data_IF_102727973548
#
_entry.id   IF_102727973548
#
_cell.length_a   1.000
_cell.length_b   1.000
_cell.length_c   1.000
_cell.angle_alpha   90.00
_cell.angle_beta   90.00
_cell.angle_gamma   90.00
#
_symmetry.space_group_name_H-M   'P 1'
#
loop_
_entity.id
_entity.type
_entity.pdbx_description
1 polymer ?
#
# COMPACT_ATOMS: atom_id res chain seq x y z
N UNK A 1 -53.98 24.00 -3.95
CA UNK A 1 -53.04 22.64 -2.95
C UNK A 1 -52.71 21.47 -3.93
N UNK A 2 -51.43 21.22 -4.37
CA UNK A 2 -51.34 20.18 -5.13
C UNK A 2 -51.55 19.02 -3.81
N UNK A 3 -52.56 18.10 -5.01
CA UNK A 3 -52.39 16.88 -4.13
C UNK A 3 -51.55 16.00 -5.15
N UNK A 4 -50.84 15.24 -3.67
CA UNK A 4 -49.84 14.70 -3.39
C UNK A 4 -50.52 13.19 -4.47
N UNK A 5 -49.84 13.00 -5.58
CA UNK A 5 -50.03 11.52 -6.40
C UNK A 5 -50.01 10.69 -4.92
N UNK A 6 -51.21 9.99 -4.56
CA UNK A 6 -50.78 9.43 -3.79
C UNK A 6 -50.14 7.72 -4.89
N UNK A 7 -50.48 7.11 -5.50
CA UNK A 7 -49.55 6.47 -5.99
C UNK A 7 -47.87 6.15 -6.70
N UNK A 8 -47.81 7.86 -6.74
CA UNK A 8 -46.07 8.20 -6.67
C UNK A 8 -45.51 8.05 -5.67
N UNK A 9 -46.52 8.53 -4.49
CA UNK A 9 -45.90 8.42 -3.38
C UNK A 9 -45.79 7.40 -2.46
N UNK A 10 -46.83 6.44 -2.84
CA UNK A 10 -46.53 4.74 -2.71
C UNK A 10 -45.78 3.87 -3.08
N UNK A 11 -45.62 4.45 -4.38
CA UNK A 11 -44.15 3.20 -5.40
C UNK A 11 -43.26 4.24 -4.73
N UNK A 12 -42.48 5.67 -4.38
CA UNK A 12 -41.36 5.94 -3.74
C UNK A 12 -41.43 5.32 -2.34
N UNK A 13 -42.52 5.32 -1.34
CA UNK A 13 -42.42 4.33 -0.08
C UNK A 13 -42.42 3.11 -0.36
N UNK A 14 -42.45 1.98 -1.21
CA UNK A 14 -42.07 1.01 -1.32
C UNK A 14 -40.85 0.66 -2.19
N UNK A 15 -40.27 1.76 -2.78
CA UNK A 15 -38.38 1.80 -3.23
C UNK A 15 -37.74 1.79 -2.39
N UNK A 16 -38.33 3.06 -1.53
CA UNK A 16 -37.42 2.84 -0.26
C UNK A 16 -37.13 2.21 0.76
N UNK A 17 -38.74 1.19 0.93
CA UNK A 17 -38.36 0.16 1.92
C UNK A 17 -37.67 -1.30 1.20
N UNK A 18 -37.50 -1.31 0.00
CA UNK A 18 -37.40 -2.34 -0.65
C UNK A 18 -35.75 -3.16 -0.33
N UNK A 19 -35.28 -4.04 0.24
CA UNK A 19 -33.97 -4.49 0.40
C UNK A 19 -33.27 -4.10 -0.93
N UNK A 20 -32.21 -3.10 -0.31
CA UNK A 20 -31.21 -3.19 -1.47
C UNK A 20 -31.09 -4.18 -2.40
N UNK A 21 -30.85 -4.12 -3.48
CA UNK A 21 -30.29 -5.02 -4.24
C UNK A 21 -28.54 -5.51 -4.00
N UNK A 22 -28.53 -6.75 -3.24
CA UNK A 22 -26.84 -6.99 -3.17
C UNK A 22 -26.22 -6.18 -3.96
N UNK A 23 -26.42 -5.63 -5.42
CA UNK A 23 -25.46 -5.17 -6.13
C UNK A 23 -25.64 -3.30 -5.52
N UNK A 24 -26.20 -2.86 -4.51
CA UNK A 24 -26.54 -1.79 -4.02
C UNK A 24 -25.81 -1.21 -2.87
N UNK A 25 -25.20 -2.39 -2.56
CA UNK A 25 -23.99 -2.09 -1.29
C UNK A 25 -22.48 -2.10 -1.71
N UNK A 26 -22.58 -1.47 -3.09
CA UNK A 26 -21.28 -1.02 -3.32
C UNK A 26 -21.53 0.30 -3.49
N UNK A 27 -20.86 1.07 -2.07
CA UNK A 27 -20.46 2.28 -1.64
C UNK A 27 -18.66 2.15 -2.29
N UNK A 28 -18.71 2.13 -3.78
CA UNK A 28 -17.46 2.25 -4.82
C UNK A 28 -16.56 3.59 -4.86
N UNK A 29 -17.24 4.60 -4.45
CA UNK A 29 -16.96 5.95 -4.06
C UNK A 29 -16.11 5.81 -2.89
N UNK A 30 -16.87 5.46 -1.76
CA UNK A 30 -16.30 5.37 -0.16
C UNK A 30 -15.35 4.06 -0.30
N UNK A 31 -15.30 2.81 -0.93
CA UNK A 31 -14.14 1.93 -1.27
C UNK A 31 -13.19 2.28 -1.97
N UNK A 32 -13.01 3.72 -2.92
CA UNK A 32 -12.12 3.90 -3.51
C UNK A 32 -11.32 5.05 -3.24
N UNK A 33 -12.40 5.75 -1.79
CA UNK A 33 -11.80 6.89 -1.06
C UNK A 33 -11.26 6.54 0.46
N UNK A 34 -11.49 4.99 0.86
CA UNK A 34 -10.76 4.24 1.53
C UNK A 34 -9.54 3.57 1.33
N UNK A 35 -9.44 3.01 0.24
CA UNK A 35 -8.02 2.57 -0.64
C UNK A 35 -7.59 3.40 -1.01
N UNK A 36 -7.69 4.95 -1.23
CA UNK A 36 -6.75 6.27 -1.47
C UNK A 36 -6.05 6.54 -0.49
N UNK A 37 -6.38 6.37 0.83
CA UNK A 37 -6.22 6.98 2.18
C UNK A 37 -5.39 6.00 2.79
N UNK A 38 -5.53 5.18 2.57
CA UNK A 38 -4.82 3.51 2.69
C UNK A 38 -3.36 3.60 2.06
N UNK A 39 -3.87 3.92 0.91
CA UNK A 39 -2.59 4.06 -0.09
C UNK A 39 -1.31 4.99 0.02
N UNK A 40 -1.84 6.12 0.37
CA UNK A 40 -0.86 7.61 0.52
C UNK A 40 -0.77 7.19 1.76
N UNK A 41 -1.09 6.50 2.75
CA UNK A 41 0.15 6.42 4.06
C UNK A 41 1.04 5.27 3.97
N UNK A 42 0.54 4.22 2.95
CA UNK A 42 1.64 3.18 2.30
C UNK A 42 2.62 3.81 1.74
N UNK A 43 2.35 4.38 1.06
CA UNK A 43 3.62 5.42 -0.13
C UNK A 43 4.09 6.20 0.90
N UNK A 44 4.13 6.81 1.75
CA UNK A 44 5.02 7.66 2.73
C UNK A 44 6.27 6.81 3.33
N UNK A 45 5.16 5.44 4.40
CA UNK A 45 6.18 4.73 4.73
C UNK A 45 7.43 3.83 3.65
N UNK A 46 6.43 3.61 2.69
CA UNK A 46 7.53 2.94 1.57
C UNK A 46 8.79 4.00 1.23
N UNK A 47 8.48 4.96 1.45
CA UNK A 47 9.69 6.05 0.72
C UNK A 47 10.74 5.78 1.84
N UNK A 48 10.22 6.03 2.98
CA UNK A 48 10.45 5.59 3.85
C UNK A 48 11.97 4.96 4.33
N UNK A 49 11.44 3.23 3.49
CA UNK A 49 12.02 1.93 3.22
C UNK A 49 13.28 2.62 2.15
N UNK A 50 12.73 2.98 1.01
CA UNK A 50 13.58 3.07 0.30
C UNK A 50 14.33 4.17 0.62
N UNK A 51 14.38 5.22 1.44
CA UNK A 51 15.10 5.78 2.03
C UNK A 51 16.61 5.18 2.47
N UNK A 52 16.12 4.97 3.74
CA UNK A 52 16.92 4.02 4.57
C UNK A 52 17.60 2.69 3.52
N UNK A 53 17.17 2.49 2.62
CA UNK A 53 17.95 0.99 1.39
C UNK A 53 18.86 1.81 1.31
N UNK A 54 18.47 3.27 0.19
CA UNK A 54 19.58 4.08 -0.51
C UNK A 54 20.78 4.85 0.67
N UNK A 55 20.45 4.80 1.79
CA UNK A 55 21.48 5.61 2.76
C UNK A 55 22.45 3.77 2.90
N UNK A 56 21.85 2.81 3.00
CA UNK A 56 22.98 1.45 3.34
C UNK A 56 23.72 1.36 2.07
N UNK A 57 22.35 1.26 0.35
CA UNK A 57 23.75 0.96 -0.59
C UNK A 57 24.69 2.10 -0.29
N UNK A 58 24.72 3.26 -0.28
CA UNK A 58 25.36 4.40 -0.40
C UNK A 58 26.89 3.96 0.63
N UNK A 59 26.51 4.02 1.58
CA UNK A 59 27.51 3.68 2.81
C UNK A 59 28.37 2.47 2.12
N UNK A 60 27.52 1.19 1.79
CA UNK A 60 28.24 0.07 1.10
C UNK A 60 29.27 0.49 -0.14
N UNK A 61 28.98 1.26 -0.76
CA UNK A 61 29.78 2.18 -1.90
C UNK A 61 30.69 2.51 -1.42
N UNK A 62 30.35 3.19 -0.85
CA UNK A 62 31.52 4.18 0.13
C UNK A 62 32.52 3.27 0.62
N UNK A 63 32.37 2.46 1.45
CA UNK A 63 33.47 1.16 1.97
C UNK A 63 33.96 0.76 0.95
N UNK A 64 33.41 0.19 -0.08
CA UNK A 64 34.13 -0.92 -1.23
C UNK A 64 34.84 0.32 -1.94
N UNK A 65 34.85 1.61 -1.72
CA UNK A 65 36.18 2.56 -1.91
C UNK A 65 37.39 2.63 -1.00
N UNK A 66 36.63 1.55 0.07
CA UNK A 66 38.14 1.40 1.05
C UNK A 66 39.24 0.68 0.14
N UNK A 67 38.56 -0.22 -0.67
CA UNK A 67 39.53 -1.12 -0.99
C UNK A 67 40.52 -0.66 -2.50
N UNK A 68 40.15 0.59 -2.53
CA UNK A 68 41.16 1.30 -4.04
C UNK A 68 41.80 3.09 -3.01
N UNK A 69 42.97 2.92 -2.30
CA UNK A 69 42.89 3.48 -1.51
C UNK A 69 43.56 5.03 -2.08
N UNK A 70 44.12 4.87 -3.28
CA UNK A 70 44.03 6.54 -3.85
C UNK A 70 42.63 7.33 -4.60
N UNK A 71 41.75 6.32 -4.33
CA UNK A 71 40.21 7.06 -4.71
C UNK A 71 39.63 7.28 -3.51
N UNK A 72 39.66 6.84 -2.30
CA UNK A 72 39.24 6.30 -0.93
C UNK A 72 39.32 7.41 -0.24
N UNK A 73 40.32 8.50 -0.61
CA UNK A 73 40.77 9.97 0.05
C UNK A 73 39.97 10.93 -0.71
N UNK A 74 39.42 10.48 -1.51
CA UNK A 74 38.08 11.49 -1.99
C UNK A 74 36.75 11.38 -1.32
N UNK A 75 36.72 9.99 -0.82
CA UNK A 75 35.13 9.97 -0.40
C UNK A 75 35.22 9.71 1.34
N UNK A 76 36.39 9.83 1.82
CA UNK A 76 36.28 10.36 3.34
C UNK A 76 35.57 11.36 3.95
N UNK A 77 35.49 12.25 3.48
CA UNK A 77 34.79 13.28 3.95
C UNK A 77 33.44 13.00 3.89
N UNK A 78 32.67 12.49 3.18
CA UNK A 78 31.54 11.89 2.88
C UNK A 78 31.11 10.31 4.11
N UNK A 79 32.34 9.84 4.37
CA UNK A 79 31.90 8.84 5.09
C UNK A 79 31.97 9.40 6.58
N UNK A 80 32.32 10.21 6.76
CA UNK A 80 31.87 11.00 8.52
C UNK A 80 30.46 11.40 8.55
N UNK A 81 30.08 11.56 7.58
CA UNK A 81 28.36 12.24 7.79
C UNK A 81 27.60 11.06 7.54
N UNK A 82 27.66 9.75 7.00
CA UNK A 82 27.32 8.47 7.23
C UNK A 82 26.68 8.17 8.65
N UNK A 83 25.52 6.99 9.16
CA UNK A 83 25.36 6.62 10.51
C UNK A 83 26.21 5.74 10.37
N UNK A 84 27.03 5.20 11.32
CA UNK A 84 27.34 3.24 11.41
C UNK A 84 26.63 2.48 10.59
N UNK A 85 27.09 1.74 9.90
CA UNK A 85 26.20 0.39 9.41
C UNK A 85 25.04 -0.11 9.89
N UNK A 86 25.40 -0.76 11.37
CA UNK A 86 24.42 -1.07 12.19
C UNK A 86 23.10 -0.15 12.77
N UNK A 87 23.93 1.00 12.93
CA UNK A 87 22.66 2.04 13.18
C UNK A 87 21.44 2.39 11.62
N UNK A 88 21.86 2.19 10.33
CA UNK A 88 21.04 2.50 9.12
C UNK A 88 20.46 1.00 9.15
N UNK A 89 21.43 -0.15 9.58
CA UNK A 89 20.51 -1.55 9.42
C UNK A 89 19.58 -1.85 10.33
N UNK A 90 19.52 -1.35 11.46
CA UNK A 90 18.15 -1.11 13.04
C UNK A 90 17.44 0.06 12.08
N UNK A 91 17.72 1.08 11.66
CA UNK A 91 16.68 2.04 11.04
C UNK A 91 15.72 1.41 9.80
N UNK A 92 16.42 0.70 9.02
CA UNK A 92 16.06 -0.12 7.89
C UNK A 92 14.94 -0.98 8.18
N UNK A 93 15.45 -1.62 8.93
CA UNK A 93 14.39 -2.87 9.24
C UNK A 93 13.31 -2.13 10.50
N UNK A 94 13.82 -1.89 11.37
CA UNK A 94 12.26 -1.03 11.61
C UNK A 94 11.57 -0.40 10.74
N UNK A 95 12.16 0.92 9.76
CA UNK A 95 10.94 1.27 8.82
C UNK A 95 10.32 -0.09 7.80
N UNK A 96 10.90 -0.89 7.85
CA UNK A 96 10.25 -2.48 6.94
C UNK A 96 9.05 -2.49 7.48
N UNK A 97 9.76 -2.87 8.71
CA UNK A 97 8.58 -4.04 9.62
C UNK A 97 7.00 -2.59 10.00
N UNK A 98 7.67 -1.15 10.12
CA UNK A 98 6.54 -0.60 10.15
C UNK A 98 5.74 -0.12 8.56
N UNK A 99 6.26 -0.15 7.27
CA UNK A 99 5.55 -0.33 6.86
C UNK A 99 5.07 -1.57 6.08
N UNK A 100 5.26 -2.80 6.67
CA UNK A 100 4.56 -3.91 6.34
C UNK A 100 3.35 -4.21 7.40
N UNK A 101 3.54 -3.55 8.42
CA UNK A 101 2.25 -3.30 9.62
C UNK A 101 1.56 -2.46 9.10
N UNK A 102 1.44 -1.58 7.90
CA UNK A 102 0.69 -0.72 7.69
C UNK A 102 0.08 -1.19 6.77
N UNK A 103 -1.45 -0.84 7.34
CA UNK A 103 -2.37 -1.58 6.16
C UNK A 103 -2.50 -1.02 4.84
N UNK A 104 -2.59 -1.73 3.90
CA UNK A 104 -3.22 -1.54 2.40
C UNK A 104 -4.65 -1.92 1.37
N UNK A 105 -4.84 -1.24 1.19
CA UNK A 105 -5.93 -1.63 0.10
C UNK A 105 -6.05 -1.92 -1.28
N UNK A 106 -4.65 -1.75 -1.70
CA UNK A 106 -4.23 -2.77 -3.00
C UNK A 106 -3.84 -3.72 -3.17
N UNK A 107 -4.34 -4.62 -4.32
CA UNK A 107 -3.24 -5.80 -4.49
C UNK A 107 -1.27 -5.58 -5.01
N UNK A 108 -1.25 -4.87 -5.28
CA UNK A 108 0.24 -4.43 -5.85
C UNK A 108 0.89 -3.98 -4.71
N UNK A 109 0.22 -3.57 -3.77
CA UNK A 109 1.20 -2.70 -2.12
C UNK A 109 1.06 -4.51 -1.33
N UNK A 110 -0.17 -5.01 -1.47
CA UNK A 110 0.43 -6.52 -0.60
C UNK A 110 0.90 -7.60 -1.48
N UNK A 111 1.37 -7.88 -2.93
CA UNK A 111 2.51 -8.18 -3.58
C UNK A 111 3.70 -7.66 -2.94
N UNK A 112 4.07 -6.18 -2.52
CA UNK A 112 5.33 -5.73 -2.58
C UNK A 112 5.27 -6.31 -0.83
N UNK A 113 4.30 -6.40 0.05
CA UNK A 113 4.59 -6.65 1.23
C UNK A 113 5.05 -7.96 1.32
N UNK A 114 4.44 -9.15 0.48
CA UNK A 114 4.89 -10.79 0.58
C UNK A 114 6.44 -10.66 0.26
N UNK A 115 6.59 -9.87 -0.91
CA UNK A 115 8.26 -10.20 -1.84
C UNK A 115 9.20 -9.66 -0.26
N UNK A 116 8.52 -8.58 0.18
CA UNK A 116 9.75 -7.88 1.27
C UNK A 116 9.81 -8.90 3.29
N UNK A 117 8.92 -9.43 3.28
CA UNK A 117 8.78 -10.38 4.09
C UNK A 117 9.76 -10.80 5.31
N UNK A 118 10.77 -11.36 3.98
CA UNK A 118 11.75 -12.42 4.68
C UNK A 118 13.17 -11.19 4.75
N UNK A 119 12.32 -9.98 4.66
CA UNK A 119 13.77 -9.14 5.00
C UNK A 119 13.55 -7.77 6.04
N UNK A 120 12.75 -8.76 6.92
CA UNK A 120 12.23 -7.65 8.28
C UNK A 120 13.54 -7.33 9.45
N UNK A 121 14.16 -8.55 9.26
CA UNK A 121 15.17 -8.49 10.62
C UNK A 121 14.69 -8.93 12.07
N UNK A 122 13.34 -9.13 12.08
CA UNK A 122 12.77 -9.61 13.20
C UNK A 122 12.15 -11.00 12.89
N UNK A 123 12.88 -12.43 13.25
CA UNK A 123 12.07 -13.32 13.34
C UNK A 123 11.19 -13.77 14.09
N UNK A 124 10.74 -13.15 15.17
CA UNK A 124 10.06 -13.35 15.84
C UNK A 124 8.89 -12.75 15.31
N UNK A 125 8.56 -11.47 14.69
CA UNK A 125 7.55 -10.86 14.18
C UNK A 125 7.35 -11.17 12.58
N UNK A 126 7.60 -12.28 12.66
CA UNK A 126 7.41 -12.60 11.07
C UNK A 126 5.89 -13.29 11.11
N UNK A 127 5.36 -13.67 11.94
CA UNK A 127 3.76 -14.40 11.86
C UNK A 127 3.11 -13.03 12.25
N UNK A 128 3.52 -12.09 12.87
CA UNK A 128 2.84 -10.89 12.97
C UNK A 128 2.34 -10.20 11.95
N UNK A 129 3.66 -10.22 11.18
CA UNK A 129 3.53 -9.90 9.42
C UNK A 129 2.97 -10.48 8.62
N UNK A 130 2.60 -11.54 8.31
CA UNK A 130 2.12 -12.26 8.03
C UNK A 130 0.43 -11.94 8.07
N UNK A 131 0.21 -12.46 9.24
CA UNK A 131 -1.20 -11.87 10.04
C UNK A 131 -1.66 -10.30 9.21
N UNK A 132 -1.17 -9.23 9.37
CA UNK A 132 -1.38 -7.99 8.99
C UNK A 132 -1.32 -8.41 7.36
N UNK A 133 -0.80 -8.97 6.51
CA UNK A 133 -0.95 -9.25 5.49
C UNK A 133 -2.21 -9.84 5.02
N UNK A 134 -2.17 -10.79 5.89
CA UNK A 134 -3.87 -11.33 5.46
C UNK A 134 -5.23 -10.64 5.89
N UNK A 135 -5.05 -10.07 6.82
CA UNK A 135 -5.70 -8.78 6.98
C UNK A 135 -5.81 -7.53 5.92
N UNK A 136 -5.61 -7.55 5.18
CA UNK A 136 -4.91 -6.72 4.05
C UNK A 136 -5.69 -7.02 2.96
N UNK A 137 -5.43 -8.79 3.11
CA UNK A 137 -5.74 -9.44 1.97
C UNK A 137 -7.78 -9.43 2.13
N UNK A 138 -8.03 -9.76 3.23
CA UNK A 138 -9.55 -10.60 3.33
C UNK A 138 -9.96 -9.05 3.14
N UNK A 139 -9.36 -7.98 3.79
CA UNK A 139 -10.16 -5.88 3.59
C UNK A 139 -10.11 -5.78 2.39
N UNK A 140 -9.22 -6.16 1.05
CA UNK A 140 -9.39 -6.10 -0.28
C UNK A 140 -10.82 -6.78 -1.12
N UNK A 141 -10.89 -8.48 -0.46
CA UNK A 141 -11.93 -9.17 -0.72
C UNK A 141 -13.37 -8.64 -0.32
N UNK A 142 -13.31 -8.12 0.59
CA UNK A 142 -14.88 -7.48 1.61
C UNK A 142 -15.10 -6.18 1.24
N UNK A 143 -14.43 -5.11 -0.01
CA UNK A 143 -14.62 -4.36 -0.04
C UNK A 143 -14.30 -4.08 -1.65
N UNK A 144 -14.94 -4.26 -2.68
CA UNK A 144 -14.68 -4.83 -4.09
C UNK A 144 -14.43 -3.24 -4.85
N UNK A 145 -13.57 -3.11 -5.44
CA UNK A 145 -14.00 -1.54 -6.05
C UNK A 145 -14.30 -2.30 -7.89
N UNK A 146 -14.46 -1.43 -8.54
CA UNK A 146 -15.48 -2.00 -9.92
C UNK A 146 -14.29 -1.53 -10.92
N UNK A 147 -13.95 -2.78 -11.21
CA UNK A 147 -12.99 -3.21 -12.51
C UNK A 147 -13.47 -2.14 -13.59
N UNK A 148 -11.92 -1.07 -13.63
CA UNK A 148 -12.13 -0.16 -14.79
C UNK A 148 -13.02 -0.75 -15.85
N UNK A 149 -13.90 -1.14 -15.98
CA UNK A 149 -14.30 -1.70 -17.82
C UNK A 149 -13.85 -1.54 -18.36
N UNK A 150 -12.43 -2.50 -19.33
CA UNK A 150 -12.35 -2.53 -20.60
C UNK A 150 -13.80 -2.35 -21.45
N UNK A 151 -14.00 -1.11 -21.82
CA UNK A 151 -14.64 -1.17 -22.94
C UNK A 151 -14.20 -1.71 -23.97
N UNK A 152 -15.18 -2.93 -24.22
CA UNK A 152 -15.21 -3.74 -25.21
C UNK A 152 -14.75 -2.44 -26.38
N UNK A 153 -13.88 -2.97 -26.87
CA UNK A 153 -13.38 -2.44 -28.21
C UNK A 153 -14.14 -2.92 -29.50
N UNK A 154 -15.52 -2.38 -29.74
CA UNK A 154 -16.36 -2.53 -30.77
C UNK A 154 -15.76 -3.86 -31.51
N UNK A 155 -16.60 -4.44 -31.84
CA UNK A 155 -16.86 -5.42 -33.08
C UNK A 155 -17.87 -4.77 -34.05
N UNK A 156 -16.47 -4.61 -34.93
CA UNK A 156 -17.53 -4.16 -36.19
C UNK A 156 -18.05 -5.39 -36.99
N UNK A 157 -19.67 -5.20 -36.84
CA UNK A 157 -20.37 -6.15 -37.67
C UNK A 157 -20.08 -6.22 -38.67
N UNK A 158 -20.06 -7.71 -39.59
CA UNK A 158 -19.57 -8.06 -40.93
C UNK A 158 -20.66 -7.24 -41.77
#
# INVERSE_FOLDING_TARGET
MSTIDRHRFDAFLHAVLEPLPDAVMLDTAHNSELRRATYNKFICMRRRVDYYESLRAAFDCTVAWDWYPEEAQQFEPLLVHFPRRSILEKHYHAALYDCLMTLVGDKVCIEWKKRRVGQIGYPDKKADVEAAIARDEAFCLAHPVRAKGRTPKGGEPS
#
